data_IF_240745876817
#
_entry.id   IF_240745876817
#
_cell.length_a   1.000
_cell.length_b   1.000
_cell.length_c   1.000
_cell.angle_alpha   90.00
_cell.angle_beta   90.00
_cell.angle_gamma   90.00
#
_symmetry.space_group_name_H-M   'P 1'
#
loop_
_entity.id
_entity.type
_entity.pdbx_description
1 polymer ?
#
# COMPACT_ATOMS: atom_id res chain seq x y z
N UNK A 1 0.05 -12.36 -22.49
CA UNK A 1 -1.16 -12.97 -22.36
C UNK A 1 -1.44 -14.07 -21.92
N UNK A 2 -0.62 -14.55 -21.90
CA UNK A 2 -0.44 -16.13 -20.70
C UNK A 2 -1.03 -16.49 -19.31
N UNK A 3 -1.72 -15.44 -18.98
CA UNK A 3 -1.91 -15.39 -17.18
C UNK A 3 -4.08 -15.32 -17.28
N UNK A 4 -4.52 -15.03 -18.37
CA UNK A 4 -5.65 -15.60 -18.14
C UNK A 4 -6.32 -16.62 -18.33
N UNK A 5 -6.41 -17.27 -18.18
CA UNK A 5 -6.87 -19.18 -18.57
C UNK A 5 -7.98 -18.79 -19.63
N UNK A 6 -8.09 -19.71 -19.92
CA UNK A 6 -9.65 -20.13 -20.97
C UNK A 6 -10.53 -20.59 -20.16
N UNK A 7 -12.29 -20.07 -20.69
CA UNK A 7 -13.02 -20.65 -19.89
C UNK A 7 -13.56 -22.29 -19.92
N UNK A 8 -13.04 -22.73 -19.03
CA UNK A 8 -12.74 -24.37 -19.61
C UNK A 8 -13.31 -25.02 -17.90
N UNK A 9 -13.53 -26.27 -17.65
CA UNK A 9 -14.05 -26.79 -16.93
C UNK A 9 -12.58 -27.10 -16.00
N UNK A 10 -11.53 -27.35 -16.50
CA UNK A 10 -10.42 -28.01 -15.79
C UNK A 10 -9.43 -26.45 -15.40
N UNK A 11 -9.71 -24.88 -15.32
CA UNK A 11 -9.00 -23.69 -14.73
C UNK A 11 -10.54 -23.03 -13.83
N UNK A 12 -9.46 -22.87 -12.67
CA UNK A 12 -10.58 -21.98 -12.02
C UNK A 12 -10.90 -20.37 -12.92
N UNK A 13 -12.42 -19.94 -13.09
CA UNK A 13 -12.90 -18.91 -13.36
C UNK A 13 -11.74 -17.83 -12.80
N UNK A 14 -11.08 -16.82 -13.79
CA UNK A 14 -10.29 -15.51 -13.38
C UNK A 14 -11.20 -14.73 -13.10
N UNK A 15 -11.49 -13.78 -12.06
CA UNK A 15 -12.43 -12.95 -11.78
C UNK A 15 -11.80 -11.68 -10.81
N UNK A 16 -10.42 -11.15 -10.90
CA UNK A 16 -9.98 -10.43 -10.26
C UNK A 16 -8.57 -9.79 -11.00
N UNK A 17 -8.19 -9.03 -11.04
CA UNK A 17 -7.04 -8.42 -11.35
C UNK A 17 -6.34 -7.61 -9.87
N UNK A 18 -5.48 -7.86 -9.00
CA UNK A 18 -5.00 -7.25 -8.01
C UNK A 18 -4.00 -6.59 -8.13
N UNK A 19 -3.65 -4.97 -7.61
CA UNK A 19 -2.46 -4.44 -7.79
C UNK A 19 -2.41 -4.16 -6.18
N UNK A 20 -0.98 -3.41 -6.28
CA UNK A 20 -0.54 -2.93 -4.76
C UNK A 20 -0.02 -1.62 -5.15
N UNK A 21 -0.23 -0.43 -4.38
CA UNK A 21 0.48 0.79 -4.74
C UNK A 21 0.21 1.92 -3.39
N UNK A 22 1.20 2.07 -3.24
CA UNK A 22 2.97 1.64 -2.83
C UNK A 22 2.99 0.03 -2.85
N UNK A 23 3.77 -0.51 -3.74
CA UNK A 23 4.59 -1.99 -3.69
C UNK A 23 6.16 -1.67 -3.23
N UNK A 24 5.90 -2.23 -2.00
CA UNK A 24 7.87 -1.85 -2.19
C UNK A 24 8.11 -0.19 -1.73
N UNK A 25 7.32 0.54 -1.33
CA UNK A 25 7.60 1.73 -1.59
C UNK A 25 7.52 2.25 -3.11
N UNK A 26 7.69 1.29 -4.10
CA UNK A 26 7.77 1.64 -5.62
C UNK A 26 6.05 2.64 -5.49
N UNK A 27 6.09 3.95 -6.34
CA UNK A 27 4.83 4.16 -6.97
C UNK A 27 4.66 3.42 -8.38
N UNK A 28 3.42 3.26 -8.26
CA UNK A 28 3.12 2.70 -9.92
C UNK A 28 2.93 4.01 -10.99
N UNK A 29 3.39 4.10 -12.00
CA UNK A 29 3.07 4.90 -12.81
C UNK A 29 1.71 5.14 -13.32
N UNK A 30 0.63 6.38 -13.23
CA UNK A 30 -0.56 6.45 -13.42
C UNK A 30 -1.26 6.24 -14.77
N UNK A 31 -0.44 6.52 -15.78
CA UNK A 31 -0.82 5.78 -17.23
C UNK A 31 -0.86 4.08 -17.13
N UNK A 32 -0.19 3.60 -16.14
CA UNK A 32 -0.35 2.34 -15.52
C UNK A 32 -1.83 2.08 -14.84
N UNK A 33 -2.17 2.91 -14.38
CA UNK A 33 -3.27 2.23 -13.58
C UNK A 33 -4.72 2.43 -14.10
N UNK A 34 -4.50 3.89 -15.16
CA UNK A 34 -5.59 3.45 -16.34
C UNK A 34 -5.27 2.33 -17.02
N UNK A 35 -4.07 2.36 -17.86
CA UNK A 35 -4.20 0.55 -18.68
C UNK A 35 -5.09 -0.49 -17.88
N UNK A 36 -4.49 -0.72 -16.91
CA UNK A 36 -4.60 -1.75 -16.42
C UNK A 36 -6.23 -1.73 -15.81
N UNK A 37 -6.68 -0.53 -15.56
CA UNK A 37 -8.40 -0.46 -15.95
C UNK A 37 -9.17 -0.79 -16.67
N UNK A 38 -8.75 -0.10 -17.68
CA UNK A 38 -8.92 -0.09 -19.43
C UNK A 38 -9.35 -1.71 -19.97
N UNK A 39 -7.93 -2.70 -18.82
CA UNK A 39 -7.70 -3.77 -19.61
C UNK A 39 -9.09 -4.93 -18.88
N UNK A 40 -9.15 -4.67 -17.68
CA UNK A 40 -9.99 -5.33 -17.04
C UNK A 40 -11.25 -4.88 -17.05
N UNK A 41 -11.75 -3.86 -17.88
CA UNK A 41 -13.14 -3.73 -18.44
C UNK A 41 -13.30 -4.56 -20.09
N UNK A 42 -12.34 -4.30 -20.45
CA UNK A 42 -12.43 -5.33 -21.88
C UNK A 42 -12.17 -6.96 -21.57
N UNK A 43 -11.58 -7.40 -19.99
CA UNK A 43 -11.75 -8.64 -19.94
C UNK A 43 -12.70 -9.18 -18.81
N UNK A 44 -13.62 -8.39 -18.47
CA UNK A 44 -14.53 -8.60 -17.40
C UNK A 44 -14.46 -8.79 -16.37
N UNK A 45 -13.30 -8.20 -15.78
CA UNK A 45 -12.14 -8.79 -14.54
C UNK A 45 -12.80 -7.41 -13.75
N UNK A 46 -12.55 -7.90 -12.30
CA UNK A 46 -12.58 -6.85 -11.20
C UNK A 46 -11.46 -6.14 -11.03
N UNK A 47 -10.99 -5.18 -10.64
CA UNK A 47 -10.14 -4.70 -10.34
C UNK A 47 -9.39 -3.96 -8.41
N UNK A 48 -8.71 -4.40 -7.91
CA UNK A 48 -8.58 -4.40 -6.37
C UNK A 48 -7.14 -3.28 -6.44
N UNK A 49 -7.06 -2.69 -5.68
CA UNK A 49 -5.78 -2.22 -5.55
C UNK A 49 -5.98 -2.12 -3.62
N UNK A 50 -4.58 -2.74 -3.22
CA UNK A 50 -3.98 -2.86 -1.91
C UNK A 50 -3.24 -1.81 -1.95
N UNK A 51 -4.21 -0.34 -1.12
CA UNK A 51 -3.36 0.77 -0.58
C UNK A 51 -3.19 1.07 0.70
N UNK A 52 -2.21 -0.34 1.09
CA UNK A 52 -1.38 -0.45 2.25
C UNK A 52 -1.20 1.24 2.65
N UNK A 53 -0.25 1.73 1.82
CA UNK A 53 0.42 3.29 1.53
C UNK A 53 0.45 4.03 0.27
N UNK A 54 -1.38 3.74 0.08
CA UNK A 54 -2.04 4.72 -0.77
C UNK A 54 -1.46 6.31 -1.13
N UNK A 55 -1.42 6.86 0.10
CA UNK A 55 -1.07 8.25 0.78
C UNK A 55 0.55 8.46 0.55
N UNK A 56 1.26 7.60 0.79
CA UNK A 56 2.62 8.01 -0.10
C UNK A 56 2.82 8.06 -1.29
N UNK A 57 1.92 7.37 -2.30
CA UNK A 57 1.71 7.52 -3.53
C UNK A 57 0.66 8.73 -3.96
N UNK A 58 -0.24 8.85 -3.19
CA UNK A 58 -0.67 10.23 -3.20
C UNK A 58 0.15 11.69 -3.39
N UNK A 59 0.75 11.59 -1.91
CA UNK A 59 1.83 12.68 -2.14
C UNK A 59 2.89 12.74 -3.38
N UNK A 60 3.25 11.55 -3.08
CA UNK A 60 4.82 11.34 -4.39
C UNK A 60 3.78 11.79 -5.52
N UNK A 61 2.44 11.83 -6.43
CA UNK A 61 2.13 12.10 -7.03
C UNK A 61 1.82 13.26 -7.36
N UNK A 62 1.80 14.22 -6.04
CA UNK A 62 1.02 15.70 -6.07
C UNK A 62 -0.71 15.61 -6.29
N UNK A 63 -1.43 14.54 -6.36
CA UNK A 63 -3.09 14.71 -6.94
C UNK A 63 -3.68 14.34 -6.13
N UNK A 64 -5.20 14.43 -5.86
CA UNK A 64 -6.07 13.70 -5.29
C UNK A 64 -6.23 12.27 -4.96
N UNK A 65 -6.30 11.64 -4.18
CA UNK A 65 -6.89 10.68 -4.14
C UNK A 65 -7.52 9.92 -4.89
N UNK A 66 -9.20 10.61 -4.99
CA UNK A 66 -10.04 10.78 -6.47
C UNK A 66 -9.30 10.27 -7.59
N UNK A 67 -8.20 10.74 -7.80
CA UNK A 67 -7.47 10.74 -9.30
C UNK A 67 -7.05 9.56 -9.48
N UNK A 68 -6.78 8.66 -8.56
CA UNK A 68 -6.14 7.82 -8.47
C UNK A 68 -6.98 6.22 -8.40
N UNK A 69 -8.12 6.90 -7.37
CA UNK A 69 -9.34 5.83 -7.02
C UNK A 69 -10.77 5.13 -7.80
N UNK A 70 -10.38 5.93 -8.96
CA UNK A 70 -11.39 6.14 -10.56
C UNK A 70 -10.60 4.95 -10.97
N UNK A 71 -9.32 4.64 -10.81
CA UNK A 71 -8.99 3.29 -11.84
C UNK A 71 -9.16 1.74 -10.88
N UNK A 72 -10.50 2.00 -9.92
CA UNK A 72 -10.34 0.77 -9.55
C UNK A 72 -11.86 0.16 -9.04
N UNK A 73 -12.62 -0.68 -8.64
CA UNK A 73 -13.93 -1.14 -8.04
C UNK A 73 -13.48 -1.02 -6.56
N UNK A 74 -12.71 -1.49 -6.28
CA UNK A 74 -12.24 -1.36 -4.68
C UNK A 74 -10.92 -1.43 -3.81
N UNK A 75 -10.31 -0.91 -3.48
CA UNK A 75 -9.39 -0.36 -3.00
C UNK A 75 -9.36 -0.34 -1.20
N UNK A 76 -8.39 -0.91 -0.88
CA UNK A 76 -8.09 -0.58 0.76
C UNK A 76 -6.97 0.69 0.94
N UNK A 77 -7.16 1.45 2.44
CA UNK A 77 -6.20 2.35 3.26
C UNK A 77 -6.21 1.59 4.36
N UNK A 78 -4.99 1.88 4.72
CA UNK A 78 -4.32 1.25 6.02
C UNK A 78 -4.05 3.05 6.48
N UNK A 79 -4.45 2.57 8.21
CA UNK A 79 -4.33 3.73 8.90
C UNK A 79 -3.47 4.01 9.94
N UNK A 80 -3.20 2.74 10.39
CA UNK A 80 -2.03 2.37 10.87
C UNK A 80 -0.59 2.39 10.67
N UNK A 81 -0.59 2.81 9.73
CA UNK A 81 1.14 3.07 9.19
C UNK A 81 1.70 4.38 9.18
N UNK A 82 2.03 4.91 7.85
CA UNK A 82 2.57 6.17 7.88
C UNK A 82 1.62 7.47 8.59
N UNK A 83 0.19 6.97 8.43
CA UNK A 83 -0.95 7.90 8.73
C UNK A 83 -0.96 8.06 10.31
N UNK A 84 -0.14 6.81 11.06
CA UNK A 84 -0.02 7.16 12.78
C UNK A 84 -1.16 6.97 13.70
N UNK A 85 -2.51 6.37 12.68
CA UNK A 85 -3.72 6.00 13.85
C UNK A 85 -2.92 4.60 14.40
N UNK A 86 -3.58 4.60 15.69
CA UNK A 86 -2.92 3.39 16.62
C UNK A 86 -3.39 1.68 15.84
N UNK A 87 -4.73 1.55 15.32
CA UNK A 87 -5.00 0.72 14.59
C UNK A 87 -5.90 0.79 13.24
N UNK A 88 -6.29 0.46 12.30
CA UNK A 88 -7.30 0.11 11.19
C UNK A 88 -6.84 0.14 10.10
N UNK A 89 -8.04 -0.27 9.17
CA UNK A 89 -7.57 -0.20 7.83
C UNK A 89 -9.22 -0.16 7.33
N UNK A 90 -9.25 0.20 6.00
CA UNK A 90 -10.66 0.99 5.60
C UNK A 90 -10.54 -0.10 3.92
N UNK A 91 -12.01 -0.46 4.18
CA UNK A 91 -12.00 -1.45 2.63
C UNK A 91 -13.37 -0.51 2.10
N UNK A 92 -12.67 0.30 0.74
CA UNK A 92 -13.93 0.93 -0.10
C UNK A 92 -13.77 0.55 -1.20
N UNK A 93 -15.02 0.59 -2.17
CA UNK A 93 -16.10 0.25 -3.30
C UNK A 93 -17.50 0.32 -3.11
N UNK A 94 -18.37 -0.34 -4.00
CA UNK A 94 -20.08 -0.11 -4.49
C UNK A 94 -20.67 -0.39 -3.08
N UNK A 95 -21.76 0.23 -2.99
CA UNK A 95 -22.25 0.07 -1.65
C UNK A 95 -22.68 -1.35 -1.80
N UNK A 96 -22.96 -2.40 -3.06
CA UNK A 96 -23.70 -3.61 -2.93
C UNK A 96 -22.21 -4.39 -2.63
N UNK A 97 -20.96 -4.18 -2.69
CA UNK A 97 -19.67 -4.80 -2.64
C UNK A 97 -19.28 -4.98 -0.95
N UNK A 98 -19.53 -3.63 -0.30
CA UNK A 98 -19.45 -3.04 0.85
C UNK A 98 -20.28 -4.07 1.43
N UNK A 99 -21.52 -4.04 1.34
CA UNK A 99 -22.96 -4.81 1.70
C UNK A 99 -22.41 -6.46 2.03
N UNK A 100 -21.59 -7.13 1.23
CA UNK A 100 -21.04 -8.38 1.33
C UNK A 100 -19.90 -8.58 1.75
N UNK A 101 -19.06 -7.79 2.25
CA UNK A 101 -17.94 -7.29 3.02
C UNK A 101 -18.03 -7.42 4.17
N UNK A 102 -19.30 -6.62 4.66
CA UNK A 102 -19.65 -6.26 6.01
C UNK A 102 -20.16 -8.03 6.32
N UNK A 103 -20.47 -8.57 5.85
CA UNK A 103 -21.10 -10.03 6.04
C UNK A 103 -19.37 -11.19 6.39
N UNK A 104 -18.61 -10.82 4.99
CA UNK A 104 -17.51 -11.52 5.35
C UNK A 104 -16.65 -10.97 6.37
N UNK A 105 -16.62 -9.84 7.14
CA UNK A 105 -16.16 -9.09 8.66
C UNK A 105 -16.65 -9.43 9.35
N UNK A 106 -18.52 -9.94 9.58
CA UNK A 106 -18.65 -10.95 10.68
C UNK A 106 -18.32 -12.28 10.63
N UNK A 107 -18.29 -12.77 10.04
CA UNK A 107 -17.42 -14.61 9.46
C UNK A 107 -16.14 -14.05 10.57
N UNK A 108 -15.43 -13.44 9.65
CA UNK A 108 -13.70 -13.53 10.57
C UNK A 108 -13.58 -12.88 11.42
N UNK A 109 -14.67 -12.45 12.18
CA UNK A 109 -14.65 -12.21 14.02
C UNK A 109 -14.38 -10.28 13.66
N UNK A 110 -13.70 -9.93 12.36
CA UNK A 110 -13.48 -8.62 12.69
C UNK A 110 -14.36 -7.55 12.96
N UNK A 111 -15.45 -7.48 14.02
CA UNK A 111 -16.30 -6.69 14.04
C UNK A 111 -16.55 -6.55 15.70
N UNK A 112 -15.71 -5.23 16.40
CA UNK A 112 -15.40 -4.89 17.52
C UNK A 112 -16.13 -3.77 17.89
N UNK A 113 -17.05 -3.71 19.38
CA UNK A 113 -17.62 -2.78 19.92
C UNK A 113 -16.46 -1.79 20.49
N UNK A 114 -16.97 -0.50 20.67
CA UNK A 114 -17.55 0.35 19.95
C UNK A 114 -16.22 1.42 19.15
N UNK A 115 -16.09 0.56 18.07
CA UNK A 115 -14.96 1.53 17.30
C UNK A 115 -14.90 2.58 16.78
N UNK A 116 -15.71 3.31 17.48
CA UNK A 116 -15.52 4.76 17.11
C UNK A 116 -14.66 5.76 17.42
N UNK A 117 -13.99 5.13 18.73
CA UNK A 117 -12.72 6.16 19.02
C UNK A 117 -11.52 5.84 18.25
N UNK A 118 -11.25 4.32 17.46
CA UNK A 118 -10.36 4.05 16.62
C UNK A 118 -10.64 4.46 15.09
N UNK A 119 -12.49 4.81 15.08
CA UNK A 119 -12.17 5.52 13.80
C UNK A 119 -12.36 7.30 14.13
N UNK A 120 -12.01 7.77 15.17
CA UNK A 120 -12.08 8.92 15.25
C UNK A 120 -10.35 9.07 15.06
N UNK A 121 -9.49 8.03 15.65
CA UNK A 121 -7.97 8.63 15.48
C UNK A 121 -7.55 7.98 14.14
N UNK A 122 -8.59 7.55 13.00
CA UNK A 122 -8.57 7.29 11.96
C UNK A 122 -8.49 8.46 11.04
N UNK A 123 -9.89 9.42 11.48
CA UNK A 123 -10.23 10.59 10.86
C UNK A 123 -9.51 11.60 10.90
N UNK A 124 -8.96 11.59 12.05
CA UNK A 124 -7.91 12.65 12.56
C UNK A 124 -6.35 12.55 11.81
N UNK A 125 -5.94 11.28 11.44
CA UNK A 125 -5.23 11.13 10.53
C UNK A 125 -5.32 11.04 8.98
N UNK A 126 -6.09 10.99 8.73
CA UNK A 126 -6.80 11.19 7.32
C UNK A 126 -6.73 12.84 7.31
N UNK A 127 -7.07 13.54 8.05
CA UNK A 127 -7.34 14.87 7.87
C UNK A 127 -5.79 15.78 8.50
N UNK A 128 -4.71 15.27 9.17
CA UNK A 128 -3.85 16.34 9.25
C UNK A 128 -2.33 15.48 8.94
N UNK A 129 -2.56 13.73 8.87
CA UNK A 129 -1.45 13.25 8.25
C UNK A 129 -0.53 13.02 7.01
N UNK A 130 -1.64 13.24 6.27
CA UNK A 130 -1.15 13.26 4.81
C UNK A 130 -0.17 13.79 4.41
N UNK A 131 -0.20 14.74 4.20
CA UNK A 131 0.64 16.12 3.40
C UNK A 131 2.54 16.25 4.50
N UNK A 132 2.04 15.46 5.87
CA UNK A 132 3.53 15.17 6.26
C UNK A 132 4.61 14.03 5.83
N UNK A 133 3.60 13.19 5.22
CA UNK A 133 4.36 11.72 4.67
C UNK A 133 5.36 12.53 3.68
N UNK A 134 5.22 13.40 3.24
CA UNK A 134 6.40 13.97 2.59
C UNK A 134 7.95 14.24 3.13
N UNK A 135 7.73 14.39 4.42
CA UNK A 135 8.94 14.87 6.00
C UNK A 135 9.40 13.12 5.64
N UNK A 136 8.84 12.18 5.92
CA UNK A 136 9.15 10.74 5.77
C UNK A 136 10.12 10.60 4.31
N UNK A 137 9.65 11.04 2.98
CA UNK A 137 10.06 10.31 1.79
C UNK A 137 11.63 11.35 1.69
N UNK A 138 11.33 12.76 1.74
CA UNK A 138 13.13 13.49 2.18
C UNK A 138 13.45 13.10 3.11
N UNK A 139 13.94 12.39 4.42
CA UNK A 139 14.24 11.76 5.10
C UNK A 139 15.01 10.47 5.22
N UNK A 140 13.47 9.77 3.75
CA UNK A 140 14.68 8.36 3.13
C UNK A 140 15.43 8.81 2.16
N UNK A 141 15.15 9.73 1.75
CA UNK A 141 16.25 10.21 1.07
C UNK A 141 17.22 10.63 1.43
N UNK A 142 17.40 11.30 2.20
CA UNK A 142 18.65 11.97 2.92
C UNK A 142 19.33 10.71 3.78
N UNK A 143 18.27 9.83 4.07
CA UNK A 143 19.22 8.60 4.70
C UNK A 143 19.98 7.76 3.57
N UNK A 144 19.48 7.84 2.25
CA UNK A 144 20.13 7.07 0.88
C UNK A 144 21.68 7.72 0.76
N UNK A 145 21.33 9.07 0.91
CA UNK A 145 22.88 9.76 0.77
C UNK A 145 23.42 9.54 1.61
N UNK A 146 23.53 9.73 2.52
CA UNK A 146 24.29 8.85 4.19
C UNK A 146 24.63 7.82 4.00
N UNK A 147 23.82 6.93 3.59
CA UNK A 147 24.26 5.80 3.70
C UNK A 147 25.44 5.37 2.15
N UNK A 148 25.02 5.92 1.14
CA UNK A 148 25.91 5.85 -0.02
C UNK A 148 27.36 6.16 0.16
N UNK A 149 27.37 6.54 1.27
CA UNK A 149 29.21 7.15 1.63
C UNK A 149 29.86 5.88 1.99
N UNK A 150 29.15 5.02 2.98
CA UNK A 150 29.22 3.85 3.68
C UNK A 150 29.21 2.48 2.96
N UNK A 151 28.38 1.85 2.02
CA UNK A 151 27.46 1.40 1.44
C UNK A 151 28.48 0.97 0.62
N UNK A 152 28.51 -0.46 -0.13
CA UNK A 152 29.15 -1.03 -1.04
C UNK A 152 28.64 -1.05 -2.63
N UNK A 153 27.18 -0.87 -2.29
CA UNK A 153 26.08 -0.37 -3.77
C UNK A 153 25.36 0.91 -3.02
N UNK A 154 25.06 2.02 -3.89
CA UNK A 154 24.09 2.83 -3.57
C UNK A 154 23.02 1.84 -3.07
N UNK A 155 22.09 2.51 -1.87
CA UNK A 155 20.83 1.70 -1.91
C UNK A 155 19.73 2.36 -2.55
N UNK A 156 18.71 1.53 -2.71
CA UNK A 156 17.59 2.13 -3.42
C UNK A 156 16.71 2.76 -2.61
N UNK A 157 15.89 3.43 -3.07
CA UNK A 157 14.81 4.32 -2.38
C UNK A 157 13.58 4.55 -2.91
N UNK A 158 12.07 4.80 -2.47
CA UNK A 158 11.59 4.83 -2.78
C UNK A 158 10.07 5.12 -1.62
N UNK A 159 9.37 6.38 -1.76
CA UNK A 159 8.77 6.87 -0.88
C UNK A 159 9.16 7.14 0.56
N UNK A 160 8.95 6.30 1.70
CA UNK A 160 9.56 6.57 2.86
C UNK A 160 10.84 4.77 3.02
N UNK A 161 11.09 4.55 1.94
CA UNK A 161 11.51 2.73 2.21
C UNK A 161 13.06 3.32 1.26
N UNK A 162 13.87 2.52 2.35
CA UNK A 162 15.11 2.83 2.27
C UNK A 162 15.72 0.97 1.95
N UNK A 163 16.28 0.59 0.75
CA UNK A 163 16.92 -0.72 1.21
C UNK A 163 17.97 -1.05 1.11
N UNK A 164 18.68 -1.12 1.90
CA UNK A 164 20.45 -1.74 1.93
C UNK A 164 20.41 -2.89 1.57
N UNK A 165 21.44 -3.39 0.65
CA UNK A 165 22.21 -4.08 0.25
C UNK A 165 23.27 -4.43 1.48
N UNK A 166 22.83 -5.66 2.14
CA UNK A 166 24.33 -5.69 3.76
C UNK A 166 24.03 -7.70 3.41
N UNK A 167 25.59 -7.90 3.32
CA UNK A 167 25.97 -9.18 3.09
C UNK A 167 25.05 -10.38 3.83
N UNK A 168 24.80 -11.49 3.61
CA UNK A 168 24.38 -12.41 4.68
C UNK A 168 25.01 -12.61 5.77
N UNK A 169 26.58 -12.57 5.69
CA UNK A 169 27.34 -12.68 7.30
C UNK A 169 27.20 -11.74 8.04
N UNK A 170 26.92 -10.22 7.45
CA UNK A 170 27.22 -9.35 8.27
C UNK A 170 26.22 -8.93 8.55
N UNK A 171 24.59 -9.53 7.99
CA UNK A 171 23.32 -8.73 8.17
C UNK A 171 22.91 -9.27 9.83
N UNK A 172 23.36 -10.43 10.49
CA UNK A 172 22.62 -10.97 11.82
C UNK A 172 23.66 -9.40 13.00
N UNK A 173 25.17 -9.25 12.19
CA UNK A 173 26.12 -8.52 13.46
C UNK A 173 25.83 -7.59 13.26
N UNK A 174 25.29 -6.77 12.12
CA UNK A 174 24.49 -5.41 11.90
C UNK A 174 22.99 -5.11 12.71
N UNK A 175 22.07 -6.34 13.22
CA UNK A 175 21.41 -6.21 13.84
C UNK A 175 21.45 -6.15 15.18
N UNK A 176 22.52 -7.19 15.42
CA UNK A 176 22.92 -6.75 16.81
C UNK A 176 23.63 -5.55 17.26
N UNK A 177 24.21 -5.25 16.23
CA UNK A 177 24.98 -3.45 16.71
C UNK A 177 23.76 -2.49 17.19
N UNK A 178 23.14 -2.46 15.88
CA UNK A 178 21.89 -1.72 15.76
C UNK A 178 21.29 -1.42 17.04
N UNK A 179 20.78 -2.78 17.58
CA UNK A 179 20.14 -3.20 18.57
C UNK A 179 20.88 -2.64 20.06
N UNK A 180 22.08 -2.66 20.30
CA UNK A 180 23.06 -2.72 21.50
C UNK A 180 23.21 -0.51 21.09
N UNK A 181 22.80 -0.19 20.54
CA UNK A 181 23.19 1.42 20.31
C UNK A 181 21.58 2.22 20.71
N UNK A 182 20.30 0.57 20.62
CA UNK A 182 18.48 1.84 20.95
C UNK A 182 18.48 1.74 20.16
N UNK A 183 18.48 1.00 18.67
CA UNK A 183 17.59 1.02 17.15
C UNK A 183 17.10 -0.19 17.06
#
# INVERSE_FOLDING_TARGET
MAKIKPDDIHFAPTRLLSLENTHNGKVLPRDYLQEAWAFTRQRNLALHVDGARIFNAVVAYGCELRDIAQYCDSFTICLSKGLGAPVGSLLLGSEAYIRRAVRWRKMVGGRDAPGGILAAAGLYALKNNVQRLQEDHDNAAWMRSSCALSAPTSPRHDTNMLFVRVGEEQAPALGKFMQAQGY
#
